data_IF_798688459023
#
_entry.id   IF_798688459023
#
_cell.length_a   1.000
_cell.length_b   1.000
_cell.length_c   1.000
_cell.angle_alpha   90.00
_cell.angle_beta   90.00
_cell.angle_gamma   90.00
#
_symmetry.space_group_name_H-M   'P 1'
#
loop_
_entity.id
_entity.type
_entity.pdbx_description
1 polymer ?
#
# COMPACT_ATOMS: atom_id res chain seq x y z
N UNK A 1 12.38 -21.07 5.39
CA UNK A 1 12.67 -20.37 3.84
C UNK A 1 13.32 -19.12 4.58
N UNK A 2 14.74 -18.94 4.34
CA UNK A 2 15.74 -17.97 4.90
C UNK A 2 14.92 -16.59 4.32
N UNK A 3 14.94 -15.65 5.39
CA UNK A 3 15.03 -14.26 5.34
C UNK A 3 15.70 -13.61 4.89
N UNK A 4 16.84 -14.19 4.49
CA UNK A 4 17.88 -13.44 4.15
C UNK A 4 18.26 -13.32 2.47
N UNK A 5 17.36 -14.03 1.80
CA UNK A 5 16.97 -13.84 0.57
C UNK A 5 15.94 -13.03 -0.29
N UNK A 6 15.37 -12.14 0.79
CA UNK A 6 14.10 -11.51 0.11
C UNK A 6 14.38 -10.26 -0.10
N UNK A 7 15.85 -9.22 0.33
CA UNK A 7 16.20 -8.24 -0.16
C UNK A 7 17.58 -8.67 -0.86
N UNK A 8 17.99 -9.55 -1.77
CA UNK A 8 19.12 -10.06 -2.35
C UNK A 8 19.18 -9.51 -3.78
N UNK A 9 19.61 -8.60 -4.34
CA UNK A 9 19.29 -7.98 -5.59
C UNK A 9 18.20 -8.32 -6.48
N UNK A 10 17.56 -8.28 -6.76
CA UNK A 10 16.51 -8.62 -7.82
C UNK A 10 16.76 -8.81 -8.77
N UNK A 11 17.63 -9.80 -9.53
CA UNK A 11 18.26 -9.72 -11.16
C UNK A 11 16.96 -10.10 -12.11
N UNK A 12 16.63 -10.47 -11.77
CA UNK A 12 15.03 -10.43 -12.26
C UNK A 12 14.14 -9.14 -12.09
N UNK A 13 14.25 -8.72 -13.67
CA UNK A 13 13.15 -7.38 -14.02
C UNK A 13 11.78 -7.81 -14.36
N UNK A 14 11.31 -9.12 -14.27
CA UNK A 14 10.12 -9.22 -14.34
C UNK A 14 9.28 -8.74 -12.93
N UNK A 15 10.11 -9.08 -11.61
CA UNK A 15 9.38 -8.89 -10.59
C UNK A 15 9.24 -7.55 -9.84
N UNK A 16 10.04 -6.44 -10.71
CA UNK A 16 10.15 -5.28 -10.32
C UNK A 16 9.03 -4.62 -11.15
N UNK A 17 8.27 -5.20 -11.91
CA UNK A 17 7.26 -4.69 -12.54
C UNK A 17 6.01 -5.03 -11.73
N UNK A 18 5.74 -6.46 -11.36
CA UNK A 18 5.09 -7.30 -10.25
C UNK A 18 5.21 -5.78 -9.04
N UNK A 19 6.06 -5.77 -8.55
CA UNK A 19 5.91 -4.76 -7.69
C UNK A 19 5.59 -3.49 -7.70
N UNK A 20 5.82 -2.62 -8.83
CA UNK A 20 5.20 -1.76 -9.46
C UNK A 20 3.85 -1.60 -9.45
N UNK A 21 3.34 -2.87 -10.03
CA UNK A 21 1.76 -3.31 -10.43
C UNK A 21 0.84 -2.97 -9.05
N UNK A 22 1.52 -4.33 -8.12
CA UNK A 22 0.94 -3.97 -6.98
C UNK A 22 1.09 -2.86 -5.94
N UNK A 23 2.00 -1.47 -5.98
CA UNK A 23 1.57 -0.42 -5.55
C UNK A 23 0.92 0.34 -6.19
N UNK A 24 0.60 0.23 -7.73
CA UNK A 24 -0.64 1.01 -8.25
C UNK A 24 -1.80 0.31 -7.59
N UNK A 25 -1.88 -0.79 -7.48
CA UNK A 25 -3.20 -1.52 -6.99
C UNK A 25 -3.30 -1.56 -5.51
N UNK A 26 -2.20 -1.18 -4.73
CA UNK A 26 -2.46 -0.56 -3.33
C UNK A 26 -3.45 0.79 -2.93
N UNK A 27 -2.50 1.70 -4.18
CA UNK A 27 -2.83 3.01 -4.55
C UNK A 27 -4.32 3.49 -4.46
N UNK A 28 -5.30 2.78 -5.47
CA UNK A 28 -6.30 2.56 -6.00
C UNK A 28 -7.50 1.93 -4.96
N UNK A 29 -6.85 1.07 -4.24
CA UNK A 29 -7.47 0.73 -3.16
C UNK A 29 -7.60 1.49 -1.60
N UNK A 30 -6.32 2.33 -1.71
CA UNK A 30 -6.32 3.30 -1.01
C UNK A 30 -7.62 4.38 -1.01
N UNK A 31 -7.35 5.19 -2.44
CA UNK A 31 -8.24 6.42 -3.00
C UNK A 31 -9.55 5.56 -2.96
N UNK A 32 -10.14 4.38 -3.09
CA UNK A 32 -11.63 3.88 -3.05
C UNK A 32 -11.90 4.12 -1.32
N UNK A 33 -10.78 3.32 -0.33
CA UNK A 33 -11.29 3.34 0.68
C UNK A 33 -11.11 4.47 1.76
N UNK A 34 -10.54 5.78 0.81
CA UNK A 34 -10.70 7.12 1.84
C UNK A 34 -12.18 7.85 0.69
N UNK A 35 -12.56 7.63 -0.19
CA UNK A 35 -13.24 7.62 -0.55
C UNK A 35 -14.88 7.40 -0.71
N UNK A 36 -15.47 6.09 0.01
CA UNK A 36 -15.55 5.51 0.51
C UNK A 36 -16.10 5.72 2.34
N UNK A 37 -15.03 5.84 2.67
CA UNK A 37 -15.15 6.26 4.04
C UNK A 37 -15.36 7.64 4.40
N UNK A 38 -14.77 9.24 3.24
CA UNK A 38 -15.50 10.34 3.95
C UNK A 38 -16.93 10.34 3.12
N UNK A 39 -17.56 9.15 2.07
CA UNK A 39 -18.68 9.57 1.35
C UNK A 39 -19.86 8.35 2.83
N UNK A 40 -19.33 7.78 3.27
CA UNK A 40 -20.22 6.96 4.44
C UNK A 40 -20.04 7.72 5.52
N UNK A 41 -19.14 8.46 6.21
CA UNK A 41 -18.72 9.11 6.91
C UNK A 41 -19.56 10.70 7.11
N UNK A 42 -19.43 11.23 6.01
CA UNK A 42 -20.61 12.86 5.90
C UNK A 42 -21.70 12.30 6.11
N UNK A 43 -22.50 10.75 5.03
CA UNK A 43 -23.87 10.51 5.11
C UNK A 43 -24.62 9.72 6.53
N UNK A 44 -23.67 9.33 7.14
CA UNK A 44 -24.15 8.66 8.43
C UNK A 44 -23.12 9.17 9.52
N UNK A 45 -23.83 10.15 10.23
CA UNK A 45 -22.68 11.61 11.36
C UNK A 45 -22.43 10.26 12.45
N UNK A 46 -21.43 9.93 12.10
CA UNK A 46 -20.56 8.04 13.19
C UNK A 46 -20.02 9.24 13.88
N UNK A 47 -19.93 8.15 15.37
CA UNK A 47 -19.05 8.99 16.37
C UNK A 47 -17.70 8.49 15.91
N UNK A 48 -16.56 8.95 17.17
CA UNK A 48 -15.32 9.10 17.10
C UNK A 48 -14.82 7.52 16.72
N UNK A 49 -15.40 6.65 17.15
CA UNK A 49 -15.26 5.35 16.71
C UNK A 49 -14.85 5.18 15.10
N UNK A 50 -15.63 5.23 14.47
CA UNK A 50 -15.67 5.40 12.89
C UNK A 50 -14.48 6.49 12.31
N UNK A 51 -13.73 7.42 12.56
CA UNK A 51 -13.28 7.91 12.25
C UNK A 51 -11.94 7.50 12.54
N UNK A 52 -11.47 6.95 13.69
CA UNK A 52 -10.42 5.92 14.30
C UNK A 52 -10.40 4.27 13.01
N UNK A 53 -11.10 3.91 13.07
CA UNK A 53 -11.32 2.67 12.08
C UNK A 53 -10.72 3.05 10.93
N UNK A 54 -11.53 4.43 10.11
CA UNK A 54 -11.12 4.73 9.35
C UNK A 54 -9.57 5.39 8.77
N UNK A 55 -9.23 5.61 9.89
CA UNK A 55 -7.86 5.85 10.14
C UNK A 55 -6.40 5.18 9.94
N UNK A 56 -7.14 3.64 10.99
CA UNK A 56 -6.27 2.36 10.58
C UNK A 56 -6.39 1.80 9.17
N UNK A 57 -7.35 1.65 8.85
CA UNK A 57 -7.64 1.25 7.45
C UNK A 57 -6.85 1.84 6.26
N UNK A 58 -6.93 3.66 6.15
CA UNK A 58 -5.86 4.31 5.94
C UNK A 58 -4.80 4.20 6.12
N UNK A 59 -4.17 4.22 7.09
CA UNK A 59 -2.57 3.79 7.76
C UNK A 59 -2.24 2.43 7.13
N UNK A 60 -2.63 1.26 6.89
CA UNK A 60 -2.57 0.51 6.59
C UNK A 60 -2.20 0.29 4.71
N UNK A 61 -3.20 0.67 4.34
CA UNK A 61 -3.18 0.81 2.60
C UNK A 61 -1.72 1.77 2.57
N UNK A 62 -1.63 3.08 3.41
CA UNK A 62 -0.38 4.03 3.40
C UNK A 62 0.90 3.36 3.18
N UNK A 63 0.71 2.16 4.48
CA UNK A 63 1.93 1.02 4.89
C UNK A 63 2.36 0.68 3.65
N UNK A 64 1.30 -0.14 2.96
CA UNK A 64 1.27 -1.16 2.16
C UNK A 64 1.58 0.03 0.77
N UNK A 65 0.96 0.56 0.29
CA UNK A 65 1.77 1.53 -0.72
C UNK A 65 2.92 2.19 -0.52
N UNK A 66 3.56 2.32 0.47
CA UNK A 66 5.07 2.60 1.26
C UNK A 66 6.41 1.63 0.99
N UNK A 67 5.72 0.34 1.50
CA UNK A 67 7.01 -0.70 1.36
C UNK A 67 6.50 -1.23 -0.27
N UNK A 68 5.40 -1.14 -0.80
CA UNK A 68 5.72 -1.42 -2.51
C UNK A 68 6.92 -0.26 -2.95
N UNK A 69 6.27 0.90 -2.57
CA UNK A 69 7.65 1.64 -3.54
C UNK A 69 8.77 1.38 -3.23
N UNK A 70 8.91 0.90 -1.76
CA UNK A 70 10.57 0.68 -1.24
C UNK A 70 10.95 -0.46 -1.91
N UNK A 71 10.37 -1.67 -2.26
CA UNK A 71 10.83 -2.66 -3.13
C UNK A 71 11.26 -2.07 -4.00
N UNK A 72 10.30 -1.45 -5.07
CA UNK A 72 10.39 -0.84 -6.37
C UNK A 72 11.74 0.05 -6.68
N UNK A 73 11.75 0.99 -5.64
CA UNK A 73 13.03 1.61 -5.30
C UNK A 73 14.47 0.70 -5.11
N UNK A 74 14.09 -0.30 -4.37
CA UNK A 74 15.45 -1.38 -4.25
C UNK A 74 15.87 -2.49 -5.75
N UNK A 75 15.11 -2.45 -6.25
CA UNK A 75 15.10 -3.10 -7.41
C UNK A 75 15.77 -2.18 -8.58
N UNK A 76 15.34 -0.95 -8.33
CA UNK A 76 15.68 0.02 -9.91
C UNK A 76 16.99 -0.04 -9.63
N UNK A 77 17.75 0.45 -7.83
CA UNK A 77 18.81 0.96 -7.36
C UNK A 77 19.91 -0.38 -7.72
N UNK A 78 19.45 -1.62 -7.59
CA UNK A 78 19.91 -2.88 -7.91
C UNK A 78 21.03 -2.73 -9.39
N UNK A 79 20.74 -2.24 -10.36
CA UNK A 79 21.56 -1.80 -11.58
C UNK A 79 22.94 -1.85 -11.17
#
# INVERSE_FOLDING_TARGET
>A
MDVNNLFSPFKNQDLCLWFYFLSIAGFVLLVLAVVTGVFIGITTRRSWAFFVSMFFMASTYLIFYFQNRLLYSMCINSI
#
